data_IF_969922513126
#
_entry.id   IF_969922513126
#
_cell.length_a   1.000
_cell.length_b   1.000
_cell.length_c   1.000
_cell.angle_alpha   90.00
_cell.angle_beta   90.00
_cell.angle_gamma   90.00
#
_symmetry.space_group_name_H-M   'P 1'
#
loop_
_entity.id
_entity.type
_entity.pdbx_description
1 polymer ?
#
# COMPACT_ATOMS: atom_id res chain seq x y z
N UNK A 1 24.83 -12.35 -5.43
CA UNK A 1 23.96 -10.80 -5.93
C UNK A 1 22.72 -11.39 -5.48
N UNK A 2 22.22 -11.71 -4.21
CA UNK A 2 20.50 -11.58 -3.81
C UNK A 2 19.61 -11.06 -3.32
N UNK A 3 20.11 -9.26 -3.39
CA UNK A 3 19.42 -8.07 -3.85
C UNK A 3 18.09 -7.96 -4.92
N UNK A 4 18.74 -8.84 -6.26
CA UNK A 4 18.19 -8.66 -7.25
C UNK A 4 16.30 -8.94 -7.33
N UNK A 5 17.14 -10.47 -6.29
CA UNK A 5 15.79 -11.13 -6.35
C UNK A 5 14.62 -11.18 -5.65
N UNK A 6 15.08 -10.65 -4.22
CA UNK A 6 14.42 -9.73 -3.22
C UNK A 6 13.52 -8.87 -3.67
N UNK A 7 14.12 -7.64 -4.73
CA UNK A 7 13.55 -6.55 -5.07
C UNK A 7 12.26 -7.13 -6.00
N UNK A 8 12.73 -8.07 -6.82
CA UNK A 8 11.95 -8.90 -7.88
C UNK A 8 10.77 -9.00 -7.13
N UNK A 9 10.83 -10.12 -5.99
CA UNK A 9 10.06 -10.22 -5.42
C UNK A 9 8.95 -9.65 -4.64
N UNK A 10 9.62 -8.37 -3.90
CA UNK A 10 8.94 -7.68 -3.20
C UNK A 10 7.67 -6.44 -4.36
N UNK A 11 8.23 -6.31 -5.47
CA UNK A 11 7.51 -5.66 -6.63
C UNK A 11 6.21 -6.78 -6.99
N UNK A 12 6.58 -7.87 -7.38
CA UNK A 12 5.65 -8.89 -7.65
C UNK A 12 4.96 -9.23 -6.50
N UNK A 13 4.70 -9.41 -5.49
CA UNK A 13 3.96 -9.68 -4.33
C UNK A 13 3.12 -8.74 -4.14
N UNK A 14 3.78 -6.79 -3.96
CA UNK A 14 2.77 -6.07 -3.93
C UNK A 14 1.60 -6.07 -5.49
N UNK A 15 1.87 -6.21 -6.17
CA UNK A 15 1.03 -6.54 -7.62
C UNK A 15 0.35 -7.84 -7.57
N UNK A 16 0.95 -8.67 -6.82
CA UNK A 16 -0.08 -9.87 -6.66
C UNK A 16 -1.59 -9.43 -5.40
N UNK A 17 -0.86 -8.60 -4.54
CA UNK A 17 -1.84 -8.49 -3.42
C UNK A 17 -2.57 -7.12 -4.11
N UNK A 18 -2.10 -6.06 -4.74
CA UNK A 18 -3.26 -5.36 -5.43
C UNK A 18 -4.46 -6.04 -6.25
N UNK A 19 -4.09 -6.92 -6.79
CA UNK A 19 -4.58 -7.69 -7.76
C UNK A 19 -5.64 -8.38 -7.28
N UNK A 20 -5.61 -9.30 -6.40
CA UNK A 20 -5.95 -10.21 -5.25
C UNK A 20 -7.40 -9.29 -3.92
N UNK A 21 -6.90 -7.97 -4.06
CA UNK A 21 -7.77 -7.42 -3.07
C UNK A 21 -8.73 -6.55 -4.47
N UNK A 22 -8.20 -6.25 -5.10
CA UNK A 22 -8.94 -5.72 -6.57
C UNK A 22 -9.06 -4.19 -5.85
N UNK A 23 -10.76 -3.44 -5.55
CA UNK A 23 -11.08 -2.25 -5.75
C UNK A 23 -11.84 -2.36 -3.95
N UNK A 24 -11.44 -2.94 -3.01
CA UNK A 24 -11.86 -3.53 -1.75
C UNK A 24 -10.27 -3.13 -0.48
N UNK A 25 -10.32 -1.96 -0.16
CA UNK A 25 -9.46 -1.25 0.57
C UNK A 25 -9.55 -2.21 1.58
N UNK A 26 -10.54 -2.53 2.74
CA UNK A 26 -10.71 -3.32 3.76
C UNK A 26 -9.48 -5.18 3.91
N UNK A 27 -9.95 -5.52 2.28
CA UNK A 27 -9.46 -6.34 2.12
C UNK A 27 -7.78 -6.57 1.81
N UNK A 28 -7.64 -5.29 0.90
CA UNK A 28 -5.93 -4.54 0.92
C UNK A 28 -5.54 -4.78 1.97
N UNK A 29 -6.18 -4.43 3.19
CA UNK A 29 -5.18 -3.98 4.30
C UNK A 29 -5.14 -5.53 5.41
N UNK A 30 -6.02 -6.17 5.47
CA UNK A 30 -5.75 -7.59 5.18
C UNK A 30 -4.92 -9.03 4.96
N UNK A 31 -4.99 -8.36 4.08
CA UNK A 31 -4.17 -9.29 2.65
C UNK A 31 -2.34 -8.65 3.36
N UNK A 32 -2.28 -7.58 3.56
CA UNK A 32 -1.24 -6.72 3.83
C UNK A 32 -0.60 -7.50 5.55
N UNK A 33 -1.61 -7.89 6.22
CA UNK A 33 -1.16 -8.21 7.80
C UNK A 33 -1.16 -9.44 7.37
N UNK A 34 -2.09 -10.61 6.32
CA UNK A 34 -1.49 -11.62 6.66
C UNK A 34 -0.24 -12.64 6.86
N UNK A 35 -0.51 -13.12 8.05
CA UNK A 35 1.08 -14.16 8.61
C UNK A 35 1.75 -14.44 7.56
N UNK A 36 0.90 -15.45 6.82
CA UNK A 36 0.92 -16.42 5.51
C UNK A 36 2.54 -15.71 4.52
N UNK A 37 2.18 -14.00 4.50
CA UNK A 37 3.34 -13.40 3.85
C UNK A 37 4.77 -13.42 4.58
N UNK A 38 4.37 -12.63 6.07
CA UNK A 38 5.65 -12.57 6.73
C UNK A 38 6.41 -14.39 6.54
N UNK A 39 5.81 -15.70 6.72
CA UNK A 39 6.81 -16.79 6.23
C UNK A 39 6.98 -16.87 4.92
N UNK A 40 6.09 -16.43 4.26
CA UNK A 40 6.91 -16.68 2.64
C UNK A 40 7.93 -15.70 2.53
N UNK A 41 8.49 -14.93 3.17
CA UNK A 41 9.33 -13.71 3.31
C UNK A 41 10.84 -14.28 3.89
N UNK A 42 10.06 -14.69 5.19
CA UNK A 42 11.32 -15.75 6.04
C UNK A 42 11.90 -16.72 5.30
N UNK A 43 11.26 -17.54 4.79
CA UNK A 43 11.60 -18.77 4.00
C UNK A 43 12.09 -18.43 2.91
N UNK A 44 12.15 -17.81 2.51
CA UNK A 44 12.25 -17.91 0.86
C UNK A 44 14.00 -16.74 0.57
N UNK A 45 13.79 -15.83 1.48
CA UNK A 45 14.92 -14.21 1.98
C UNK A 45 15.23 -14.15 3.55
N UNK A 46 16.04 -15.64 4.04
CA UNK A 46 16.38 -15.39 5.26
C UNK A 46 17.60 -14.47 5.88
N UNK A 47 18.05 -13.97 4.61
CA UNK A 47 19.17 -13.02 4.77
C UNK A 47 18.75 -11.23 5.06
N UNK A 48 17.33 -11.37 5.03
CA UNK A 48 16.71 -10.12 4.46
C UNK A 48 15.25 -10.02 5.87
N UNK A 49 14.99 -9.78 6.60
CA UNK A 49 14.36 -9.36 7.72
C UNK A 49 13.66 -8.85 7.91
N UNK A 50 13.63 -7.91 6.92
CA UNK A 50 12.87 -6.51 6.71
C UNK A 50 12.15 -6.65 5.58
N UNK A 51 12.53 -7.50 4.49
CA UNK A 51 11.58 -7.71 3.25
C UNK A 51 10.31 -7.74 3.46
N UNK A 52 9.66 -8.20 4.48
CA UNK A 52 8.28 -8.12 5.05
C UNK A 52 7.60 -6.96 5.77
N UNK A 53 8.15 -6.13 6.36
CA UNK A 53 8.02 -4.91 7.15
C UNK A 53 8.00 -3.99 5.19
N UNK A 54 8.98 -4.50 4.72
CA UNK A 54 8.84 -3.26 3.32
C UNK A 54 7.56 -3.54 2.87
N UNK A 55 7.42 -4.75 2.30
CA UNK A 55 5.75 -5.26 1.40
C UNK A 55 4.37 -4.55 2.03
N UNK A 56 4.59 -4.92 3.72
CA UNK A 56 3.60 -3.98 4.26
C UNK A 56 3.55 -2.73 4.63
N UNK A 57 4.82 -2.10 4.83
CA UNK A 57 4.49 -0.20 4.56
C UNK A 57 4.24 -0.05 3.43
N UNK A 58 4.58 -0.74 2.16
CA UNK A 58 3.89 0.10 1.04
C UNK A 58 2.87 0.21 0.91
N UNK A 59 2.17 -1.63 1.13
CA UNK A 59 0.62 -0.81 0.92
C UNK A 59 -0.07 0.21 2.25
N UNK A 60 0.69 -0.48 3.40
CA UNK A 60 -0.04 0.55 4.39
C UNK A 60 0.05 2.11 3.69
N UNK A 61 0.82 2.51 3.22
CA UNK A 61 0.79 3.79 2.59
C UNK A 61 0.34 4.02 1.20
N UNK A 62 -0.72 3.09 0.99
CA UNK A 62 -1.99 2.88 -0.16
C UNK A 62 -2.83 2.78 0.37
N UNK A 63 -3.31 2.34 1.24
CA UNK A 63 -4.71 2.63 1.96
C UNK A 63 -5.48 3.77 2.29
N UNK A 64 -4.09 4.91 2.74
CA UNK A 64 -5.37 6.52 2.79
C UNK A 64 -5.82 6.93 1.25
N UNK A 65 -5.23 6.46 -0.05
CA UNK A 65 -5.84 6.41 -1.31
C UNK A 65 -7.00 5.28 -1.44
N UNK A 66 -6.31 4.24 -1.34
CA UNK A 66 -8.10 3.05 -1.44
C UNK A 66 -9.25 3.39 -0.96
N UNK A 67 -8.62 3.46 0.75
CA UNK A 67 -10.53 4.29 1.04
C UNK A 67 -11.00 5.43 0.78
N UNK A 68 -10.48 5.96 0.04
CA UNK A 68 -11.23 7.36 -0.85
C UNK A 68 -11.75 6.50 -2.18
N UNK A 69 -11.44 5.28 -2.50
CA UNK A 69 -11.75 4.97 -3.93
C UNK A 69 -10.20 5.08 -5.01
N UNK A 70 -9.25 5.39 -4.80
CA UNK A 70 -7.78 5.97 -5.38
C UNK A 70 -7.08 4.29 -5.31
N UNK A 71 -7.27 3.36 -6.50
CA UNK A 71 -6.86 1.98 -6.22
C UNK A 71 -5.21 2.24 -7.15
N UNK A 72 -4.33 1.32 -6.58
CA UNK A 72 -2.78 1.61 -7.82
C UNK A 72 -3.13 0.46 -8.52
N UNK A 73 -3.68 -0.58 -8.36
CA UNK A 73 -3.81 -1.34 -9.60
C UNK A 73 -4.62 -0.56 -10.86
N UNK A 74 -5.07 0.30 -11.04
CA UNK A 74 -5.54 0.95 -11.78
C UNK A 74 -3.95 2.22 -12.36
N UNK A 75 -2.87 2.24 -11.95
CA UNK A 75 -2.11 3.00 -12.23
C UNK A 75 -1.61 4.00 -11.16
N UNK A 76 -1.02 5.21 -11.69
CA UNK A 76 -0.95 6.29 -10.63
C UNK A 76 -2.14 6.86 -10.85
N UNK A 77 -2.42 7.69 -9.58
CA UNK A 77 -3.47 8.46 -9.58
C UNK A 77 -3.30 9.65 -10.50
N UNK A 78 -4.80 10.12 -11.14
CA UNK A 78 -4.88 11.68 -11.63
C UNK A 78 -4.71 12.40 -11.27
N UNK A 79 -4.20 13.44 -12.05
CA UNK A 79 -4.06 14.37 -11.78
C UNK A 79 -5.32 15.64 -11.07
N UNK A 80 -6.69 14.83 -11.63
CA UNK A 80 -7.98 15.36 -11.14
C UNK A 80 -8.15 14.64 -9.71
N UNK A 81 -7.80 13.21 -9.30
CA UNK A 81 -8.17 12.42 -8.33
C UNK A 81 -7.12 13.69 -7.29
N UNK A 82 -5.61 13.77 -7.44
CA UNK A 82 -4.89 14.54 -6.67
C UNK A 82 -5.15 16.00 -6.63
N UNK A 83 -6.17 16.52 -7.60
CA UNK A 83 -6.54 18.05 -7.23
C UNK A 83 -7.35 17.58 -6.08
N UNK A 84 -8.25 16.81 -6.53
CA UNK A 84 -9.22 16.42 -5.47
C UNK A 84 -9.20 16.05 -3.71
N UNK A 85 -7.87 15.26 -3.77
CA UNK A 85 -7.32 14.99 -2.49
C UNK A 85 -6.99 16.50 -1.96
N UNK A 86 -6.11 16.99 -2.74
CA UNK A 86 -6.11 18.27 -2.41
C UNK A 86 -6.69 18.90 -1.61
N UNK A 87 -8.00 19.02 -2.19
CA UNK A 87 -9.05 20.24 -2.03
C UNK A 87 -9.75 19.92 -0.44
N UNK A 88 -9.91 18.07 -0.44
CA UNK A 88 -10.43 17.90 0.18
C UNK A 88 -9.49 17.82 2.04
N UNK A 89 -8.07 17.89 1.59
CA UNK A 89 -7.25 17.68 2.84
C UNK A 89 -7.05 19.49 3.11
N UNK A 90 -7.58 20.62 2.32
CA UNK A 90 -7.34 21.92 2.44
C UNK A 90 -8.58 22.04 3.61
N UNK A 91 -9.76 21.63 3.35
CA UNK A 91 -10.95 21.59 3.58
C UNK A 91 -11.13 21.01 5.16
N UNK A 92 -10.55 19.79 5.46
CA UNK A 92 -10.21 19.69 6.76
C UNK A 92 -9.20 20.29 7.90
N UNK A 93 -8.22 20.76 7.08
CA UNK A 93 -7.43 21.45 7.78
C UNK A 93 -7.47 22.87 8.29
N UNK A 94 -8.86 23.52 7.66
CA UNK A 94 -9.55 24.46 7.82
C UNK A 94 -10.71 24.71 8.86
N UNK A 95 -11.39 23.19 8.99
CA UNK A 95 -12.25 22.66 10.10
C UNK A 95 -10.98 22.52 11.59
N UNK A 96 -10.12 21.95 11.14
CA UNK A 96 -9.43 21.85 11.99
C UNK A 96 -8.48 22.87 13.17
N UNK A 97 -8.41 23.93 12.52
CA UNK A 97 -7.44 25.29 12.65
C UNK A 97 -9.13 26.30 13.68
N UNK A 98 -10.50 25.84 12.88
CA UNK A 98 -11.38 26.57 13.76
C UNK A 98 -12.01 26.38 14.43
N UNK A 99 -11.61 25.12 15.06
CA UNK A 99 -11.98 24.40 16.30
C UNK A 99 -11.06 24.43 17.21
N UNK A 100 -9.74 24.96 17.20
CA UNK A 100 -8.85 25.54 18.46
C UNK A 100 -9.26 27.37 18.52
#
# INVERSE_FOLDING_TARGET
MKSNDAARWFCAKIDQIRAEAGHDAEKLEALSQDPALEREAQEKFPDDPYLFAQVKNAIELELPLARRGIFLIDGPPTDEQVAELQRLNREALRFLKKSR
#
